data_IF_632670260796
#
_entry.id   IF_632670260796
#
_cell.length_a   1.000
_cell.length_b   1.000
_cell.length_c   1.000
_cell.angle_alpha   90.00
_cell.angle_beta   90.00
_cell.angle_gamma   90.00
#
_symmetry.space_group_name_H-M   'P 1'
#
loop_
_entity.id
_entity.type
_entity.pdbx_description
1 polymer ?
#
# COMPACT_ATOMS: atom_id res chain seq x y z
N UNK A 1 23.75 -17.99 -4.73
CA UNK A 1 23.03 -16.21 -4.96
C UNK A 1 22.01 -16.81 -6.04
N UNK A 2 22.73 -16.99 -7.99
CA UNK A 2 21.46 -17.53 -8.75
C UNK A 2 20.74 -18.41 -8.34
N UNK A 3 21.32 -19.84 -8.15
CA UNK A 3 20.39 -20.78 -7.84
C UNK A 3 19.66 -20.58 -6.35
N UNK A 4 20.23 -20.04 -5.53
CA UNK A 4 19.02 -20.13 -4.42
C UNK A 4 17.85 -19.10 -4.60
N UNK A 5 18.15 -17.71 -5.65
CA UNK A 5 17.26 -17.08 -5.83
C UNK A 5 16.28 -18.07 -6.83
N UNK A 6 17.02 -18.85 -7.76
CA UNK A 6 16.31 -20.09 -8.58
C UNK A 6 15.10 -21.15 -7.37
N UNK A 7 15.81 -21.79 -6.66
CA UNK A 7 14.71 -22.35 -6.10
C UNK A 7 13.50 -21.89 -5.03
N UNK A 8 14.00 -20.50 -4.60
CA UNK A 8 13.05 -19.67 -3.97
C UNK A 8 12.08 -19.18 -4.92
N UNK A 9 12.41 -19.24 -6.03
CA UNK A 9 11.26 -18.38 -7.01
C UNK A 9 10.64 -19.99 -7.43
N UNK A 10 10.92 -20.85 -7.37
CA UNK A 10 10.23 -22.56 -7.86
C UNK A 10 9.21 -22.73 -6.44
N UNK A 11 10.16 -22.67 -5.00
CA UNK A 11 9.17 -22.58 -4.23
C UNK A 11 7.90 -21.43 -3.74
N UNK A 12 7.91 -20.79 -4.64
CA UNK A 12 6.98 -19.70 -4.82
C UNK A 12 6.14 -19.87 -5.98
N UNK A 13 6.50 -19.97 -6.76
CA UNK A 13 5.57 -20.58 -7.84
C UNK A 13 4.60 -22.11 -8.19
N UNK A 14 5.50 -23.07 -7.00
CA UNK A 14 4.75 -24.14 -6.63
C UNK A 14 3.47 -23.74 -5.37
N UNK A 15 3.73 -22.96 -4.79
CA UNK A 15 3.05 -22.10 -3.35
C UNK A 15 1.84 -21.59 -3.87
N UNK A 16 2.13 -20.75 -4.91
CA UNK A 16 0.68 -20.37 -4.96
C UNK A 16 -0.38 -21.41 -6.27
N UNK A 17 0.60 -22.14 -7.05
CA UNK A 17 -0.29 -23.58 -7.41
C UNK A 17 -1.37 -24.10 -6.78
N UNK A 18 -0.49 -24.42 -5.36
CA UNK A 18 -0.94 -24.87 -4.32
C UNK A 18 -2.12 -23.92 -3.74
N UNK A 19 -2.21 -22.58 -3.43
CA UNK A 19 -3.02 -22.22 -2.65
C UNK A 19 -4.29 -21.91 -4.29
N UNK A 20 -4.02 -21.93 -5.44
CA UNK A 20 -5.42 -22.23 -6.43
C UNK A 20 -5.98 -22.89 -6.23
N UNK A 21 -5.25 -24.20 -6.27
CA UNK A 21 -6.10 -25.79 -6.14
C UNK A 21 -6.94 -25.58 -4.75
N UNK A 22 -6.28 -24.90 -3.77
CA UNK A 22 -6.56 -25.02 -2.32
C UNK A 22 -8.18 -24.39 -2.51
N UNK A 23 -8.01 -23.20 -2.94
CA UNK A 23 -9.51 -21.93 -3.12
C UNK A 23 -10.38 -21.62 -3.73
N UNK A 24 -10.03 -23.07 -4.76
CA UNK A 24 -10.81 -23.03 -5.98
C UNK A 24 -12.37 -23.15 -5.89
N UNK A 25 -12.17 -23.90 -5.08
CA UNK A 25 -14.07 -23.58 -4.64
C UNK A 25 -14.70 -22.69 -3.59
N UNK A 26 -14.27 -22.02 -3.31
CA UNK A 26 -14.59 -21.21 -2.47
C UNK A 26 -14.50 -20.00 -3.15
N UNK A 27 -15.79 -19.42 -2.85
CA UNK A 27 -16.23 -17.90 -3.59
C UNK A 27 -15.61 -16.93 -2.92
N UNK A 28 -15.67 -17.31 -1.58
CA UNK A 28 -14.89 -15.82 -0.53
C UNK A 28 -13.28 -15.72 -0.68
N UNK A 29 -12.79 -16.18 -1.43
CA UNK A 29 -11.27 -16.30 -1.79
C UNK A 29 -10.47 -15.74 -3.10
N UNK A 30 -11.83 -15.12 -4.00
CA UNK A 30 -11.40 -15.05 -5.28
C UNK A 30 -10.18 -13.50 -5.58
N UNK A 31 -10.28 -13.08 -4.51
CA UNK A 31 -9.28 -12.02 -4.42
C UNK A 31 -7.69 -12.46 -4.40
N UNK A 32 -7.67 -13.70 -3.38
CA UNK A 32 -6.91 -14.52 -3.11
C UNK A 32 -5.73 -15.17 -4.19
N UNK A 33 -7.23 -16.06 -4.90
CA UNK A 33 -6.63 -16.66 -6.40
C UNK A 33 -6.48 -15.46 -7.44
N UNK A 34 -6.61 -14.63 -7.28
CA UNK A 34 -6.72 -13.30 -8.05
C UNK A 34 -5.34 -12.97 -8.07
N UNK A 35 -4.48 -12.71 -6.89
CA UNK A 35 -3.34 -12.53 -6.56
C UNK A 35 -2.24 -13.74 -6.83
N UNK A 36 -2.89 -14.81 -6.59
CA UNK A 36 -1.73 -16.05 -6.83
C UNK A 36 -1.65 -15.92 -8.34
N UNK A 37 -2.36 -16.11 -9.23
CA UNK A 37 -2.74 -15.29 -10.73
C UNK A 37 -1.98 -14.40 -11.60
N UNK A 38 -1.73 -13.39 -10.88
CA UNK A 38 -0.75 -12.26 -10.74
C UNK A 38 0.52 -12.34 -10.66
N UNK A 39 0.83 -13.08 -9.46
CA UNK A 39 2.15 -13.19 -9.24
C UNK A 39 3.09 -14.34 -10.09
N UNK A 40 2.15 -15.60 -10.41
CA UNK A 40 2.83 -16.57 -11.71
C UNK A 40 2.25 -15.58 -12.64
N UNK A 41 2.13 -14.83 -13.39
CA UNK A 41 1.82 -14.21 -14.14
C UNK A 41 3.67 -13.35 -14.44
N UNK A 42 3.66 -12.48 -13.34
CA UNK A 42 4.63 -11.72 -12.98
C UNK A 42 5.62 -12.30 -13.16
N UNK A 43 6.13 -13.25 -12.31
CA UNK A 43 7.52 -14.32 -12.19
C UNK A 43 7.31 -15.05 -13.62
N UNK A 44 6.11 -15.21 -14.39
CA UNK A 44 6.52 -15.82 -16.00
C UNK A 44 7.50 -14.81 -17.00
N UNK A 45 7.02 -13.68 -16.36
CA UNK A 45 7.44 -12.62 -17.65
C UNK A 45 9.08 -12.65 -17.07
N UNK A 46 9.38 -12.05 -16.11
CA UNK A 46 10.17 -12.29 -15.54
C UNK A 46 11.44 -13.21 -16.23
N UNK A 47 10.95 -14.39 -16.37
CA UNK A 47 11.63 -15.14 -16.57
C UNK A 47 11.89 -15.24 -18.46
N UNK A 48 10.68 -14.62 -18.89
CA UNK A 48 10.73 -14.63 -20.39
C UNK A 48 10.05 -15.48 -20.72
N UNK A 49 9.36 -16.54 -20.34
CA UNK A 49 8.51 -17.72 -20.56
C UNK A 49 6.71 -17.40 -21.12
N UNK A 50 6.92 -16.35 -21.80
CA UNK A 50 5.75 -15.51 -22.50
C UNK A 50 4.69 -16.54 -22.55
N UNK A 51 4.90 -17.89 -22.95
CA UNK A 51 3.34 -18.74 -23.23
C UNK A 51 3.01 -19.02 -21.77
N UNK A 52 3.49 -19.15 -20.41
CA UNK A 52 3.14 -19.13 -19.16
C UNK A 52 2.05 -17.94 -19.19
N UNK A 53 3.32 -17.19 -18.90
CA UNK A 53 2.12 -15.13 -19.12
C UNK A 53 1.29 -15.05 -19.50
N UNK A 54 0.76 -15.51 -20.95
CA UNK A 54 -0.68 -15.64 -21.54
C UNK A 54 -1.46 -16.80 -21.29
N UNK A 55 -0.94 -17.54 -20.20
CA UNK A 55 -1.95 -18.70 -19.95
C UNK A 55 -2.53 -18.29 -18.48
N UNK A 56 -1.39 -17.80 -17.95
CA UNK A 56 -2.32 -16.59 -16.72
C UNK A 56 -3.12 -15.79 -16.71
N UNK A 57 -2.85 -15.00 -17.91
CA UNK A 57 -3.14 -13.23 -18.27
C UNK A 57 -5.05 -14.14 -18.46
N UNK A 58 -5.24 -15.27 -19.38
CA UNK A 58 -6.05 -15.81 -19.99
C UNK A 58 -6.65 -16.45 -18.57
N UNK A 59 -5.97 -17.17 -17.81
CA UNK A 59 -6.85 -17.36 -16.46
C UNK A 59 -7.46 -16.11 -15.80
N UNK A 60 -6.47 -15.54 -15.47
CA UNK A 60 -6.98 -13.92 -15.04
C UNK A 60 -8.32 -13.35 -15.70
N UNK A 61 -8.10 -13.04 -17.02
CA UNK A 61 -9.72 -12.54 -17.86
C UNK A 61 -10.80 -13.33 -17.21
N UNK A 62 -11.10 -14.74 -17.20
CA UNK A 62 -11.83 -15.75 -16.24
C UNK A 62 -12.50 -15.26 -15.33
N UNK A 63 -11.78 -15.00 -14.08
CA UNK A 63 -11.85 -14.45 -12.51
C UNK A 63 -12.79 -13.38 -12.94
N UNK A 64 -14.01 -13.26 -11.35
CA UNK A 64 -14.76 -12.48 -11.48
C UNK A 64 -13.72 -11.43 -10.94
N UNK A 65 -13.56 -10.02 -11.52
CA UNK A 65 -13.12 -9.14 -11.11
C UNK A 65 -13.44 -7.68 -9.94
N UNK A 66 -13.62 -7.28 -9.18
CA UNK A 66 -13.68 -6.07 -8.42
C UNK A 66 -13.44 -4.75 -9.68
N UNK A 67 -14.49 -3.57 -9.02
CA UNK A 67 -13.85 -2.60 -9.95
C UNK A 67 -12.32 -1.66 -9.99
N UNK A 68 -11.72 -2.47 -8.62
CA UNK A 68 -10.73 -2.05 -8.67
C UNK A 68 -9.42 -2.72 -9.63
N UNK A 69 -9.91 -4.51 -9.52
CA UNK A 69 -9.02 -4.69 -9.87
C UNK A 69 -8.97 -4.87 -11.65
N UNK A 70 -10.20 -4.46 -12.28
CA UNK A 70 -10.21 -4.53 -13.58
C UNK A 70 -9.19 -3.08 -14.16
N UNK A 71 -8.84 -2.14 -13.69
CA UNK A 71 -7.46 -1.06 -14.11
C UNK A 71 -6.16 -1.99 -13.94
N UNK A 72 -5.93 -2.85 -12.85
CA UNK A 72 -4.66 -3.32 -12.57
C UNK A 72 -4.63 -4.41 -13.32
N UNK A 73 -5.41 -5.65 -13.95
CA UNK A 73 -5.74 -5.88 -14.85
C UNK A 73 -5.34 -6.18 -16.52
N UNK A 74 -5.76 -4.05 -16.42
CA UNK A 74 -5.64 -3.67 -18.07
C UNK A 74 -4.22 -3.51 -18.15
N UNK A 75 -3.60 -3.09 -17.21
CA UNK A 75 -1.84 -2.83 -16.83
C UNK A 75 -1.23 -4.50 -17.11
N UNK A 76 -1.53 -5.26 -16.24
CA UNK A 76 -0.68 -6.32 -16.81
C UNK A 76 -1.19 -6.61 -18.12
N UNK A 77 -2.23 -6.68 -18.74
CA UNK A 77 -2.16 -7.06 -20.32
C UNK A 77 -1.14 -6.37 -21.06
N UNK A 78 -1.33 -4.87 -20.74
CA UNK A 78 -0.22 -3.85 -21.11
C UNK A 78 1.67 -4.49 -21.42
N UNK A 79 1.62 -4.66 -19.62
CA UNK A 79 2.90 -5.43 -19.91
C UNK A 79 3.11 -6.75 -20.38
N UNK A 80 2.18 -7.58 -20.26
CA UNK A 80 2.76 -8.79 -21.09
C UNK A 80 2.64 -8.48 -22.42
N UNK A 81 1.80 -7.77 -23.56
CA UNK A 81 2.12 -7.45 -24.72
C UNK A 81 3.21 -6.82 -24.98
N UNK A 82 4.06 -6.09 -24.16
CA UNK A 82 5.16 -4.99 -23.94
C UNK A 82 6.38 -6.50 -24.09
N UNK A 83 5.90 -7.15 -23.36
CA UNK A 83 7.51 -8.49 -22.99
C UNK A 83 7.15 -9.17 -24.49
N UNK A 84 6.11 -9.27 -25.18
CA UNK A 84 5.81 -9.64 -26.64
C UNK A 84 6.56 -9.07 -28.15
N UNK A 85 6.66 -8.04 -27.72
CA UNK A 85 6.71 -6.92 -28.44
C UNK A 85 5.70 -6.41 -29.12
N UNK A 86 4.63 -6.53 -29.00
CA UNK A 86 3.32 -6.01 -29.59
C UNK A 86 3.08 -4.67 -28.50
N UNK A 87 3.31 -3.93 -29.74
CA UNK A 87 3.81 -2.16 -28.74
C UNK A 87 2.02 -1.70 -28.93
N UNK A 88 1.57 -1.85 -30.37
CA UNK A 88 0.46 -1.32 -30.69
C UNK A 88 -0.82 -1.74 -29.84
N UNK A 89 -1.13 -3.39 -28.96
CA UNK A 89 -1.47 -3.62 -28.13
C UNK A 89 -1.09 -3.12 -26.65
N UNK A 90 0.24 -3.38 -26.17
CA UNK A 90 0.53 -2.66 -25.22
C UNK A 90 0.22 -1.40 -24.84
N UNK A 91 0.62 -0.54 -25.68
CA UNK A 91 -0.14 0.95 -25.88
C UNK A 91 -1.76 1.35 -25.84
N UNK A 92 -2.48 0.11 -26.06
CA UNK A 92 -3.96 0.30 -25.91
C UNK A 92 -4.13 -0.19 -24.50
N UNK A 93 -3.61 -0.74 -24.19
CA UNK A 93 -4.36 -1.23 -22.48
C UNK A 93 -3.46 -0.28 -21.42
N UNK A 94 -2.00 -0.01 -21.92
CA UNK A 94 -1.49 1.46 -21.01
C UNK A 94 -2.78 2.02 -21.05
N UNK A 95 -3.28 2.85 -22.00
CA UNK A 95 -4.09 4.29 -22.66
C UNK A 95 -5.01 3.52 -21.43
N UNK A 96 -5.95 2.55 -21.64
CA UNK A 96 -7.20 2.03 -20.51
C UNK A 96 -6.70 1.93 -19.32
N UNK A 97 -5.73 1.39 -18.83
CA UNK A 97 -5.29 1.67 -17.64
C UNK A 97 -4.69 3.16 -16.85
N UNK A 98 -4.42 3.92 -17.60
CA UNK A 98 -4.40 5.35 -17.09
C UNK A 98 -5.62 6.12 -17.25
N UNK A 99 -6.79 5.74 -17.25
CA UNK A 99 -8.11 6.48 -16.82
C UNK A 99 -8.02 5.81 -15.54
N UNK A 100 -7.65 4.75 -15.19
CA UNK A 100 -8.08 4.78 -13.72
C UNK A 100 -8.08 5.44 -12.94
N UNK A 101 -9.11 5.47 -11.61
CA UNK A 101 -9.27 6.22 -10.51
C UNK A 101 -8.16 5.91 -9.46
N UNK A 102 -7.17 4.69 -9.73
CA UNK A 102 -6.32 4.75 -8.85
C UNK A 102 -5.03 5.30 -9.33
N UNK A 103 -4.53 6.23 -8.32
CA UNK A 103 -3.64 6.81 -8.91
C UNK A 103 -2.33 6.44 -9.11
N UNK A 104 -1.72 5.24 -8.34
CA UNK A 104 -0.78 4.36 -8.53
C UNK A 104 -1.00 3.83 -10.31
N UNK A 105 -2.27 3.17 -10.12
CA UNK A 105 -2.33 2.46 -11.64
C UNK A 105 -1.74 3.55 -12.81
N UNK A 106 -2.97 4.45 -12.54
CA UNK A 106 -2.84 5.87 -13.21
C UNK A 106 -1.31 6.12 -13.74
N UNK A 107 -0.42 6.48 -12.40
CA UNK A 107 0.81 6.87 -12.58
C UNK A 107 1.78 5.64 -13.22
N UNK A 108 1.53 4.51 -12.96
CA UNK A 108 2.15 3.29 -13.43
C UNK A 108 2.44 3.31 -15.20
N UNK A 109 0.54 3.46 -14.94
CA UNK A 109 0.37 3.20 -16.78
C UNK A 109 0.67 4.24 -17.54
N UNK A 110 0.93 5.65 -17.18
CA UNK A 110 1.45 6.80 -18.08
C UNK A 110 2.97 7.01 -17.71
N UNK A 111 3.89 6.23 -17.14
CA UNK A 111 5.14 6.03 -17.05
C UNK A 111 5.44 4.85 -18.38
N UNK A 112 4.90 3.73 -18.23
CA UNK A 112 4.68 2.34 -19.14
C UNK A 112 4.65 3.09 -20.37
N UNK A 113 3.70 3.60 -20.72
CA UNK A 113 3.29 4.69 -22.21
C UNK A 113 3.99 5.61 -22.46
N UNK A 114 5.05 6.59 -21.60
CA UNK A 114 5.51 7.19 -22.00
C UNK A 114 7.41 6.52 -22.46
N UNK A 115 7.93 5.38 -21.80
CA UNK A 115 8.52 4.19 -22.14
C UNK A 115 8.48 3.74 -23.77
N UNK A 116 7.23 3.52 -23.97
CA UNK A 116 6.85 2.76 -25.12
C UNK A 116 6.89 3.42 -26.33
N UNK A 117 6.46 5.17 -26.30
CA UNK A 117 6.08 5.78 -27.26
C UNK A 117 7.05 6.43 -27.37
N UNK A 118 7.64 6.32 -28.81
CA UNK A 118 9.12 6.47 -29.28
C UNK A 118 8.54 7.95 -29.39
N UNK A 119 9.65 8.95 -29.13
CA UNK A 119 9.69 10.10 -28.41
C UNK A 119 10.12 10.80 -30.04
N UNK A 120 10.78 10.46 -30.33
CA UNK A 120 11.39 11.14 -32.09
C UNK A 120 10.26 11.05 -32.64
N UNK A 121 9.23 9.98 -32.85
CA UNK A 121 7.63 9.90 -33.30
C UNK A 121 7.01 10.45 -32.87
N UNK A 122 7.05 10.81 -31.54
CA UNK A 122 5.42 11.38 -31.19
C UNK A 122 5.79 12.18 -29.94
N UNK A 123 6.75 13.34 -29.83
CA UNK A 123 6.85 13.93 -28.93
C UNK A 123 5.94 14.66 -28.22
N UNK A 124 4.94 15.31 -28.50
CA UNK A 124 3.63 15.96 -27.70
C UNK A 124 2.85 14.70 -26.95
N UNK A 125 2.72 13.18 -27.41
CA UNK A 125 2.20 12.26 -26.53
C UNK A 125 3.25 12.23 -25.60
N UNK A 126 4.89 12.20 -25.77
CA UNK A 126 5.78 11.30 -24.81
C UNK A 126 5.51 12.37 -23.71
N UNK A 127 5.28 13.50 -24.16
CA UNK A 127 5.56 14.58 -22.89
C UNK A 127 4.16 15.15 -22.17
N UNK A 128 3.52 14.94 -22.53
CA UNK A 128 2.00 14.72 -22.02
C UNK A 128 1.56 13.51 -21.27
N UNK A 129 2.12 12.44 -21.32
CA UNK A 129 2.34 11.30 -20.47
C UNK A 129 2.99 11.54 -19.54
N UNK A 130 4.22 11.97 -19.42
CA UNK A 130 5.68 12.47 -18.85
C UNK A 130 4.64 13.50 -17.89
N UNK A 131 4.16 14.64 -18.67
CA UNK A 131 3.62 15.31 -17.46
C UNK A 131 2.52 14.94 -16.37
N UNK A 132 1.83 14.13 -16.76
CA UNK A 132 0.47 13.37 -16.18
C UNK A 132 0.82 12.56 -14.86
N UNK A 133 2.35 11.80 -15.72
CA UNK A 133 2.76 10.82 -14.52
C UNK A 133 3.40 12.02 -13.10
N UNK A 134 3.93 13.35 -13.48
CA UNK A 134 4.74 13.86 -12.74
C UNK A 134 3.68 14.42 -11.68
N UNK A 135 2.73 15.02 -12.16
CA UNK A 135 1.38 15.55 -11.89
C UNK A 135 0.75 14.94 -10.61
N UNK A 136 0.44 13.04 -11.33
CA UNK A 136 0.00 12.20 -10.45
C UNK A 136 1.07 11.39 -8.89
N UNK A 137 2.25 11.60 -9.33
CA UNK A 137 3.65 11.81 -8.34
C UNK A 137 3.62 12.83 -7.65
N UNK A 138 3.28 14.10 -7.69
CA UNK A 138 3.86 15.56 -7.07
C UNK A 138 2.06 15.24 -6.16
N UNK A 139 0.49 15.03 -6.77
CA UNK A 139 -0.04 14.70 -5.64
C UNK A 139 -0.35 13.49 -4.83
N UNK A 140 0.20 12.67 -4.76
CA UNK A 140 0.12 11.35 -4.05
C UNK A 140 1.14 11.88 -2.92
N UNK A 141 2.19 12.46 -3.29
CA UNK A 141 3.44 12.72 -2.36
C UNK A 141 2.64 13.95 -1.18
N UNK A 142 1.76 14.92 -2.25
CA UNK A 142 1.80 16.21 -0.72
C UNK A 142 0.50 14.89 0.07
N UNK A 143 0.05 14.67 -0.55
CA UNK A 143 -1.26 13.73 0.28
C UNK A 143 -0.43 12.44 1.33
N UNK A 144 0.64 12.03 1.18
CA UNK A 144 1.54 11.49 1.87
C UNK A 144 1.97 12.16 3.21
N UNK A 145 2.47 13.11 2.80
CA UNK A 145 3.16 14.33 3.55
C UNK A 145 1.76 14.97 4.51
N UNK A 146 0.71 15.05 3.83
CA UNK A 146 -0.46 15.53 5.03
C UNK A 146 -0.80 15.07 5.74
N UNK A 147 -0.63 13.81 5.59
CA UNK A 147 -0.99 12.53 6.26
C UNK A 147 0.06 12.22 7.35
N UNK A 148 1.02 12.25 7.23
CA UNK A 148 2.10 12.15 7.94
C UNK A 148 2.44 13.62 9.14
N UNK A 149 2.07 14.85 8.44
CA UNK A 149 2.25 16.27 10.08
C UNK A 149 0.59 15.39 10.49
N UNK A 150 -0.03 15.48 9.86
CA UNK A 150 -2.04 15.06 10.82
C UNK A 150 -1.40 13.72 12.12
N UNK A 151 -0.66 12.99 11.43
CA UNK A 151 -0.32 11.81 12.64
C UNK A 151 1.02 12.35 13.63
N UNK A 152 1.63 13.37 13.54
CA UNK A 152 2.73 13.87 13.92
C UNK A 152 2.04 14.95 15.21
N UNK A 153 1.02 15.60 14.41
CA UNK A 153 0.27 16.66 15.35
C UNK A 153 -0.77 15.61 16.39
N UNK A 154 -1.20 14.66 15.99
CA UNK A 154 -2.31 13.83 16.39
C UNK A 154 -1.51 13.35 18.05
N UNK A 155 -0.29 12.58 17.65
CA UNK A 155 1.09 12.45 18.47
C UNK A 155 1.01 13.44 19.76
N UNK A 156 1.67 14.78 19.02
CA UNK A 156 2.03 15.75 20.26
C UNK A 156 0.45 16.16 20.87
N UNK A 157 -0.59 16.25 20.33
CA UNK A 157 -1.45 16.24 21.15
C UNK A 157 -2.31 15.42 22.32
N UNK A 158 -1.72 14.16 21.76
CA UNK A 158 -2.06 12.96 23.13
C UNK A 158 -0.69 13.16 24.12
N UNK A 159 0.32 13.34 24.01
CA UNK A 159 1.14 13.63 24.71
C UNK A 159 1.13 14.60 25.51
N UNK A 160 0.03 15.67 24.86
CA UNK A 160 0.19 16.89 25.91
C UNK A 160 -1.08 16.50 26.83
N UNK A 161 -2.08 15.63 26.42
CA UNK A 161 -2.71 15.57 27.40
C UNK A 161 -2.37 14.76 28.32
N UNK A 162 -1.41 13.75 28.32
CA UNK A 162 -0.78 12.55 29.30
C UNK A 162 -0.28 13.80 30.10
N UNK A 163 0.35 14.45 29.79
CA UNK A 163 1.38 15.68 30.26
C UNK A 163 0.32 16.18 31.20
N UNK A 164 -0.57 17.02 31.10
CA UNK A 164 -2.12 17.24 31.78
C UNK A 164 -2.27 16.67 32.75
N UNK A 165 -2.96 15.39 32.48
CA UNK A 165 -3.19 14.37 33.12
C UNK A 165 -2.36 13.72 34.34
N UNK A 166 -1.01 14.03 34.13
CA UNK A 166 -0.07 13.64 35.33
C UNK A 166 -0.18 14.73 36.00
N UNK A 167 0.14 15.85 35.85
CA UNK A 167 0.26 17.27 36.56
C UNK A 167 -1.17 17.61 37.31
N UNK A 168 -2.16 17.07 37.18
CA UNK A 168 -3.40 16.98 37.92
C UNK A 168 -2.88 16.11 39.06
N UNK A 169 -2.75 14.68 38.48
CA UNK A 169 -2.22 13.48 39.34
C UNK A 169 -1.43 13.78 40.77
N UNK A 170 -0.30 14.44 40.21
CA UNK A 170 0.45 14.87 41.31
C UNK A 170 0.02 16.07 41.86
N UNK A 171 -0.85 17.00 41.18
CA UNK A 171 -1.52 18.04 42.31
C UNK A 171 -2.23 17.55 43.34
N UNK A 172 -3.34 16.80 43.05
CA UNK A 172 -3.99 15.51 43.82
C UNK A 172 -3.38 14.94 45.34
N UNK A 173 -2.08 14.74 44.55
CA UNK A 173 -1.25 13.70 45.92
C UNK A 173 -0.46 14.79 46.66
N UNK A 174 -0.14 16.02 46.24
CA UNK A 174 0.65 17.09 46.91
C UNK A 174 -0.38 17.67 48.16
N UNK A 175 -1.85 17.46 46.95
CA UNK A 175 -3.32 18.32 48.29
C UNK A 175 -3.52 17.11 49.28
N UNK A 176 -3.70 16.03 48.99
CA UNK A 176 -3.41 14.86 50.04
C UNK A 176 -2.77 14.66 51.22
N UNK A 177 -1.40 14.91 50.58
CA UNK A 177 -0.07 15.06 51.79
C UNK A 177 -0.01 15.89 52.74
N UNK A 178 -0.31 17.38 51.95
CA UNK A 178 -0.73 18.56 52.13
C UNK A 178 -2.26 18.47 53.92
N UNK A 179 -3.43 17.61 53.21
CA UNK A 179 -4.49 17.34 54.41
C UNK A 179 -4.07 16.31 55.57
N UNK A 180 -3.34 15.44 55.00
CA UNK A 180 -2.63 14.33 56.24
C UNK A 180 -1.88 14.95 57.48
N UNK A 181 -0.56 15.95 56.50
CA UNK A 181 0.35 16.97 57.64
C UNK A 181 -0.52 17.49 58.70
N UNK A 182 -1.45 18.30 57.82
CA UNK A 182 -2.14 19.41 59.04
C UNK A 182 -3.16 18.69 60.27
N UNK A 183 -3.65 17.35 59.76
CA UNK A 183 -4.35 16.63 60.27
C UNK A 183 -3.69 15.78 61.29
N UNK A 184 -2.52 15.52 61.32
CA UNK A 184 -1.19 15.05 62.11
C UNK A 184 -0.85 16.21 63.36
N UNK A 185 -0.53 17.94 62.44
CA UNK A 185 0.04 18.54 63.51
C UNK A 185 -1.17 19.09 64.36
N UNK A 186 -2.34 18.62 64.26
CA UNK A 186 -3.66 19.34 64.62
C UNK A 186 -3.96 18.18 66.42
N UNK A 187 -3.41 16.85 65.26
CA UNK A 187 -3.65 15.43 66.64
C UNK A 187 -2.74 15.82 67.60
N UNK A 188 -1.51 16.26 66.73
CA UNK A 188 -0.53 16.67 68.07
C UNK A 188 -0.65 17.66 68.80
N UNK A 189 -1.13 19.05 68.52
CA UNK A 189 -1.65 19.68 69.19
C UNK A 189 -2.58 19.75 70.31
N UNK A 190 -3.72 18.86 70.06
CA UNK A 190 -4.32 18.59 71.30
C UNK A 190 -4.16 16.93 72.18
N UNK A 191 -2.91 16.44 71.56
CA UNK A 191 -2.29 15.85 72.29
C UNK A 191 -1.19 16.60 73.62
N UNK A 192 -1.00 17.25 73.35
CA UNK A 192 -0.25 18.39 74.09
C UNK A 192 -1.17 19.12 74.87
N UNK A 193 -2.09 19.45 74.54
CA UNK A 193 -3.15 20.03 75.66
C UNK A 193 -3.76 19.70 76.53
N UNK A 194 -3.78 18.08 76.26
CA UNK A 194 -4.69 17.04 77.04
C UNK A 194 -3.63 16.51 78.23
N UNK A 195 -2.52 16.50 78.30
CA UNK A 195 -1.44 16.01 79.09
C UNK A 195 -1.25 17.01 80.34
#
# INVERSE_FOLDING_TARGET
QIIEAMQQHEKYTQGYKKLIEELRDSPNHQSLIYYAFENLLNTSLERKDYRQALKYLQLLSNERRSRYEIPHYLLLRGRTYAALNQTDSAKYYYQQAATSTSEFIAMEANALLFNLINQEDYPEQAFYSKQKENTIKNNILGNINSEIQRREFNELKLQNELYQLHFQQQKHELWMLGIITALLSVGFIAFFFYQ
#
